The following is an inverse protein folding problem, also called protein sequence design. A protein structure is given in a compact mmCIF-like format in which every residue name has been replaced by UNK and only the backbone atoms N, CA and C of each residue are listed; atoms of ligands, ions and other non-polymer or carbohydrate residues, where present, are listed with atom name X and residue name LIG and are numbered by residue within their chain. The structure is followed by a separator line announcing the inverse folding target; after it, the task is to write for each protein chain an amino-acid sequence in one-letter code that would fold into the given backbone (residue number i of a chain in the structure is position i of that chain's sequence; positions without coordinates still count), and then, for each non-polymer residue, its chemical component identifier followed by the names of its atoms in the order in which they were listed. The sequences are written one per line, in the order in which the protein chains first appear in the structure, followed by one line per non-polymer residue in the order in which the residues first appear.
data_IF_793309266507
#
_entry.id   IF_793309266507
#
_cell.length_a   1.000
_cell.length_b   1.000
_cell.length_c   1.000
_cell.angle_alpha   90.00
_cell.angle_beta   90.00
_cell.angle_gamma   90.00
#
_symmetry.space_group_name_H-M   'P 1'
#
loop_
_entity.id
_entity.type
_entity.pdbx_description
1 polymer ?
#
# COMPACT_ATOMS: atom_id res chain seq x y z
N UNK A 1 6.11 27.64 1.50
CA UNK A 1 6.72 28.30 2.41
C UNK A 1 8.04 27.93 1.94
N UNK A 2 9.20 28.93 1.92
CA UNK A 2 10.53 28.99 2.46
C UNK A 2 10.37 28.57 3.65
N UNK A 3 11.84 27.51 4.18
CA UNK A 3 12.24 27.37 4.84
C UNK A 3 12.94 28.31 5.70
N UNK A 4 12.58 28.29 6.92
CA UNK A 4 13.36 28.67 8.59
C UNK A 4 15.17 28.95 8.23
N UNK A 5 15.45 30.28 7.63
CA UNK A 5 16.84 30.73 7.76
C UNK A 5 17.82 30.30 8.68
N UNK A 6 19.14 30.11 8.76
CA UNK A 6 19.86 29.32 10.18
C UNK A 6 19.45 30.40 11.20
N UNK A 7 19.57 31.86 10.36
CA UNK A 7 20.22 32.70 11.95
C UNK A 7 18.77 32.69 11.80
N UNK A 8 17.24 32.79 12.11
CA UNK A 8 15.90 33.24 12.49
C UNK A 8 15.86 31.71 13.16
N UNK A 9 16.54 30.80 12.76
CA UNK A 9 15.89 29.38 13.63
C UNK A 9 17.05 29.62 15.03
N UNK A 10 17.97 30.05 15.06
CA UNK A 10 18.85 30.05 15.95
C UNK A 10 18.44 31.23 17.15
N UNK A 11 17.60 32.13 16.78
CA UNK A 11 16.90 33.66 17.41
C UNK A 11 15.73 32.73 18.39
N UNK A 12 14.99 31.90 18.14
CA UNK A 12 14.04 31.12 18.29
C UNK A 12 14.17 30.38 20.02
N UNK A 13 13.20 30.72 20.62
CA UNK A 13 13.56 29.95 22.25
C UNK A 13 13.28 28.19 21.67
N UNK A 14 13.67 27.92 22.81
CA UNK A 14 13.85 26.10 22.37
C UNK A 14 12.43 25.32 22.90
N UNK A 15 11.26 26.32 23.12
CA UNK A 15 9.72 26.11 23.17
C UNK A 15 9.30 26.56 21.90
N UNK A 16 9.28 27.40 20.70
CA UNK A 16 9.20 27.38 19.59
C UNK A 16 9.70 26.16 18.39
N UNK A 17 10.38 24.51 18.97
CA UNK A 17 10.41 23.65 18.35
C UNK A 17 9.62 22.59 19.41
N UNK A 18 9.11 21.44 18.71
CA UNK A 18 8.23 20.53 18.93
C UNK A 18 9.46 19.59 19.46
N UNK A 19 10.50 19.17 19.03
CA UNK A 19 11.38 17.96 19.38
C UNK A 19 13.18 19.05 19.16
N UNK A 20 13.38 18.98 19.89
CA UNK A 20 15.48 19.27 20.21
C UNK A 20 16.00 17.33 20.65
N UNK A 21 17.02 17.66 19.90
CA UNK A 21 17.72 16.37 19.81
C UNK A 21 19.19 16.61 20.92
N UNK A 22 19.52 15.22 21.78
CA UNK A 22 20.45 15.86 22.75
C UNK A 22 22.01 16.31 22.63
N UNK A 23 22.05 16.67 21.05
CA UNK A 23 23.16 17.27 20.42
C UNK A 23 22.56 18.81 20.11
N UNK A 24 21.40 19.23 20.95
CA UNK A 24 20.87 20.59 20.69
C UNK A 24 20.26 20.83 19.37
N UNK A 25 20.16 19.69 18.78
CA UNK A 25 19.81 20.25 17.10
C UNK A 25 17.69 19.90 17.02
N UNK A 26 17.53 21.66 16.65
CA UNK A 26 16.04 21.93 16.80
C UNK A 26 15.18 21.58 15.80
N UNK A 27 14.56 20.33 15.91
CA UNK A 27 13.29 20.04 14.80
C UNK A 27 12.00 20.58 14.90
N UNK A 28 10.92 20.35 13.98
CA UNK A 28 9.72 20.43 14.38
C UNK A 28 9.38 22.08 14.74
N UNK A 29 9.67 23.19 13.58
CA UNK A 29 9.55 24.71 14.07
C UNK A 29 7.70 24.59 14.74
N UNK A 30 7.18 24.92 15.84
CA UNK A 30 6.09 25.43 16.33
C UNK A 30 5.48 26.77 16.77
N UNK A 31 5.89 28.05 15.93
CA UNK A 31 6.12 29.45 16.93
C UNK A 31 4.66 29.77 16.22
N UNK A 32 4.55 29.47 14.83
CA UNK A 32 2.82 29.69 14.31
C UNK A 32 2.14 29.12 13.41
N UNK A 33 1.29 29.48 13.20
CA UNK A 33 0.38 28.21 12.77
C UNK A 33 0.82 27.77 10.98
N UNK A 34 1.57 28.56 10.91
CA UNK A 34 1.92 27.56 9.35
C UNK A 34 3.32 26.68 9.56
N UNK A 35 3.82 27.03 10.83
CA UNK A 35 4.93 25.85 11.12
C UNK A 35 4.55 24.82 11.59
N UNK A 36 3.32 25.01 12.45
CA UNK A 36 2.82 24.11 12.67
C UNK A 36 1.74 23.00 11.80
N UNK A 37 1.36 23.64 11.13
CA UNK A 37 1.04 22.86 9.84
C UNK A 37 1.94 22.06 9.40
N UNK A 38 3.14 22.74 8.77
CA UNK A 38 4.26 22.40 8.49
C UNK A 38 4.98 20.93 9.38
N UNK A 39 4.92 21.03 10.48
CA UNK A 39 5.84 20.12 11.08
C UNK A 39 4.41 18.74 11.46
N UNK A 40 3.28 19.05 11.72
CA UNK A 40 2.20 17.85 11.35
C UNK A 40 2.64 17.19 10.45
N UNK A 41 2.65 17.90 8.92
CA UNK A 41 2.97 17.55 8.00
C UNK A 41 4.24 16.09 7.82
N UNK A 42 5.09 16.75 8.46
CA UNK A 42 6.38 16.16 8.48
C UNK A 42 6.85 15.21 9.97
N UNK A 43 6.24 14.65 10.96
CA UNK A 43 6.26 14.49 11.67
C UNK A 43 6.91 12.71 11.64
N UNK A 44 6.00 12.20 10.63
CA UNK A 44 6.46 10.87 10.20
C UNK A 44 7.90 10.83 9.49
N UNK A 45 8.38 12.02 9.33
CA UNK A 45 9.72 12.13 8.11
C UNK A 45 10.88 12.43 9.10
N UNK A 46 10.47 12.89 10.58
CA UNK A 46 11.25 13.58 11.81
C UNK A 46 12.11 12.23 11.92
N UNK A 47 13.58 12.62 11.97
CA UNK A 47 14.32 11.45 12.77
C UNK A 47 14.50 11.80 14.32
N UNK A 48 13.54 11.34 14.98
CA UNK A 48 14.01 10.64 16.51
C UNK A 48 14.95 9.77 16.70
N UNK A 49 16.16 10.23 18.03
CA UNK A 49 16.56 9.38 18.78
C UNK A 49 16.16 8.11 19.34
N UNK A 50 15.09 8.04 19.48
CA UNK A 50 14.53 7.17 20.10
C UNK A 50 12.90 7.12 20.11
N UNK A 51 11.86 6.25 20.38
CA UNK A 51 10.74 6.11 20.38
C UNK A 51 10.42 6.79 21.63
N UNK A 52 11.22 7.26 22.76
CA UNK A 52 10.61 7.53 23.81
C UNK A 52 10.51 9.54 23.65
N UNK A 53 11.91 9.68 23.08
CA UNK A 53 11.83 11.48 22.10
C UNK A 53 10.60 11.71 21.20
N UNK A 54 10.29 10.74 20.51
CA UNK A 54 8.57 10.64 19.97
C UNK A 54 7.36 11.11 20.24
N UNK A 55 6.85 10.64 21.30
CA UNK A 55 5.63 10.80 22.33
C UNK A 55 5.95 12.83 23.07
N UNK A 56 7.17 12.88 23.79
CA UNK A 56 6.79 14.29 24.12
C UNK A 56 6.94 15.43 23.14
N UNK A 57 7.76 15.18 21.79
CA UNK A 57 7.46 15.57 20.69
C UNK A 57 6.34 16.18 19.95
N UNK A 58 5.39 14.93 20.22
CA UNK A 58 3.98 14.53 19.32
C UNK A 58 3.19 15.26 20.22
N UNK A 59 3.09 15.23 21.97
CA UNK A 59 2.48 16.24 22.99
C UNK A 59 2.83 17.67 22.72
N UNK A 60 3.89 17.88 22.49
CA UNK A 60 4.21 19.93 22.18
C UNK A 60 3.61 20.29 21.15
N UNK A 61 3.67 19.22 20.12
CA UNK A 61 3.10 19.57 18.59
C UNK A 61 1.67 19.57 18.54
N UNK A 62 0.99 18.86 19.64
CA UNK A 62 -0.23 18.75 19.57
C UNK A 62 -0.87 19.72 20.38
N UNK A 63 -0.43 20.23 21.53
CA UNK A 63 -0.17 21.33 22.16
C UNK A 63 -0.50 22.83 21.16
N UNK A 64 0.72 22.87 20.35
CA UNK A 64 0.51 24.03 19.38
C UNK A 64 -0.61 24.29 18.31
N UNK A 65 -1.10 23.04 17.85
CA UNK A 65 -1.98 22.69 16.70
C UNK A 65 -3.42 23.48 17.81
N UNK A 66 -3.29 23.00 18.71
CA UNK A 66 -4.67 23.70 19.72
C UNK A 66 -4.71 24.98 20.02
N UNK A 67 -3.49 25.54 20.15
CA UNK A 67 -2.80 26.76 20.44
C UNK A 67 -3.63 27.75 19.13
N UNK A 68 -3.29 27.28 17.93
CA UNK A 68 -3.58 27.79 16.77
C UNK A 68 -4.65 27.74 16.42
N UNK A 69 -5.44 27.02 16.95
CA UNK A 69 -6.72 26.57 16.22
C UNK A 69 -7.34 25.52 15.35
N UNK A 70 -5.57 24.67 15.08
CA UNK A 70 -5.68 23.92 14.20
C UNK A 70 -6.04 22.34 14.39
N UNK A 71 -7.22 21.55 13.94
CA UNK A 71 -7.78 20.47 14.24
C UNK A 71 -6.45 19.82 13.34
N UNK A 72 -5.63 18.30 13.96
CA UNK A 72 -5.25 17.88 13.47
C UNK A 72 -5.61 16.43 12.99
N UNK A 73 -6.68 16.24 12.16
CA UNK A 73 -7.82 15.00 12.21
C UNK A 73 -6.64 14.06 11.93
N UNK A 74 -6.27 14.20 10.40
CA UNK A 74 -5.35 13.53 9.82
C UNK A 74 -3.69 13.13 10.08
N UNK A 75 -3.25 13.87 11.30
CA UNK A 75 -2.30 13.55 12.35
C UNK A 75 -2.55 12.44 13.29
N UNK A 76 -3.98 13.02 13.60
CA UNK A 76 -4.42 12.48 14.85
C UNK A 76 -4.78 10.68 14.76
N UNK A 77 -5.55 10.81 13.05
CA UNK A 77 -5.76 9.34 12.73
C UNK A 77 -4.44 8.36 12.04
N UNK A 78 -3.40 9.18 11.79
CA UNK A 78 -2.24 8.70 11.12
C UNK A 78 -1.48 7.80 12.62
N UNK A 79 -1.30 8.63 13.81
CA UNK A 79 -0.81 8.47 14.95
C UNK A 79 -1.53 7.48 15.90
N UNK A 80 -3.18 7.10 15.62
CA UNK A 80 -3.27 6.16 16.36
C UNK A 80 -3.72 4.92 15.79
N UNK A 81 -3.45 4.93 13.94
CA UNK A 81 -3.07 3.60 13.48
C UNK A 81 -1.72 2.71 14.29
N UNK A 82 -1.55 2.22 14.72
CA UNK A 82 -0.77 1.13 14.88
C UNK A 82 0.71 0.88 13.95
N UNK A 83 1.63 1.54 14.16
CA UNK A 83 2.54 1.32 12.88
C UNK A 83 2.91 -0.37 13.06
N UNK A 84 1.92 -1.35 12.28
CA UNK A 84 2.57 -2.44 12.22
C UNK A 84 3.69 -2.44 10.99
N UNK A 85 4.81 -2.77 12.77
CA UNK A 85 5.98 -3.01 11.98
C UNK A 85 6.17 -4.26 10.18
N UNK A 86 6.11 -3.67 9.33
CA UNK A 86 5.80 -4.73 8.16
C UNK A 86 7.19 -5.95 8.26
N UNK A 87 6.45 -6.77 7.95
CA UNK A 87 7.20 -8.27 8.09
C UNK A 87 8.48 -8.34 7.53
N UNK A 88 9.56 -9.12 7.93
CA UNK A 88 10.93 -8.88 7.38
C UNK A 88 11.36 -10.84 7.01
N UNK A 89 12.18 -10.48 5.85
CA UNK A 89 12.42 -11.92 5.43
C UNK A 89 11.60 -12.28 4.27
N UNK A 90 11.27 -13.42 4.37
CA UNK A 90 10.36 -13.88 3.04
C UNK A 90 8.83 -13.74 3.69
N UNK A 91 8.03 -12.83 2.47
CA UNK A 91 7.48 -12.06 2.61
C UNK A 91 6.21 -12.73 0.94
N UNK A 92 4.99 -12.53 1.01
CA UNK A 92 3.96 -12.53 0.08
C UNK A 92 3.68 -11.54 0.09
N UNK A 93 3.59 -10.78 -1.69
CA UNK A 93 3.14 -9.72 -2.13
C UNK A 93 1.54 -9.91 -2.57
N UNK A 94 1.09 -9.07 -2.52
CA UNK A 94 -0.27 -9.14 -3.40
C UNK A 94 -0.45 -7.53 -3.94
N UNK A 95 -0.33 -7.49 -5.30
CA UNK A 95 -0.59 -6.21 -6.16
C UNK A 95 -1.81 -6.00 -6.31
N UNK A 96 -3.18 -4.90 -6.62
CA UNK A 96 -3.87 -4.77 -7.68
C UNK A 96 -3.85 -3.65 -8.01
N UNK A 97 -5.08 -3.46 -9.14
CA UNK A 97 -5.21 -2.36 -10.27
C UNK A 97 -5.99 -2.66 -10.58
N UNK A 98 -6.61 -1.28 -11.10
CA UNK A 98 -8.24 -1.35 -11.93
C UNK A 98 -8.32 -1.48 -12.96
N UNK A 99 -8.34 -2.90 -13.79
CA UNK A 99 -8.49 -2.75 -15.27
C UNK A 99 -9.14 -1.21 -16.11
N UNK A 100 -8.54 -0.47 -17.10
CA UNK A 100 -9.16 0.47 -17.39
C UNK A 100 -9.04 1.52 -16.75
N UNK A 101 -8.43 1.46 -15.40
CA UNK A 101 -9.20 3.02 -14.66
C UNK A 101 -9.08 4.08 -15.42
N UNK A 102 -7.95 4.52 -16.48
CA UNK A 102 -8.26 5.83 -17.31
C UNK A 102 -9.64 6.68 -18.11
N UNK A 103 -10.46 4.94 -18.36
CA UNK A 103 -11.47 4.78 -19.45
C UNK A 103 -12.42 5.24 -18.57
N UNK A 104 -12.36 4.62 -17.20
CA UNK A 104 -13.31 4.24 -16.15
C UNK A 104 -13.65 6.07 -15.26
N UNK A 105 -12.46 6.69 -15.32
CA UNK A 105 -12.08 7.86 -14.90
C UNK A 105 -12.99 9.22 -15.75
N UNK A 106 -12.46 8.68 -17.16
CA UNK A 106 -12.89 9.64 -18.03
C UNK A 106 -14.46 9.48 -18.69
N UNK A 107 -15.15 8.62 -18.08
CA UNK A 107 -16.58 8.59 -17.94
C UNK A 107 -17.38 8.42 -16.63
N UNK A 108 -17.02 8.24 -15.81
CA UNK A 108 -17.41 8.89 -14.29
C UNK A 108 -17.37 10.36 -13.99
N UNK A 109 -16.04 10.58 -14.52
CA UNK A 109 -15.80 12.10 -13.55
C UNK A 109 -15.93 12.60 -12.22
N UNK A 110 -16.62 13.42 -11.91
CA UNK A 110 -16.62 13.40 -10.62
C UNK A 110 -17.25 12.12 -9.55
N UNK A 111 -17.51 11.08 -10.16
CA UNK A 111 -18.40 10.04 -9.09
C UNK A 111 -17.21 9.03 -9.40
N UNK A 112 -16.01 9.11 -9.81
CA UNK A 112 -15.20 8.35 -9.92
C UNK A 112 -14.07 8.23 -8.53
N UNK A 113 -13.94 9.29 -7.95
CA UNK A 113 -13.39 9.56 -6.62
C UNK A 113 -14.25 8.85 -5.65
N UNK A 114 -15.52 9.13 -5.52
CA UNK A 114 -16.50 7.78 -4.17
C UNK A 114 -16.50 6.23 -4.76
N UNK A 115 -15.74 6.46 -6.04
CA UNK A 115 -16.26 4.43 -6.47
C UNK A 115 -14.80 4.03 -6.22
N UNK A 116 -13.64 4.97 -6.38
CA UNK A 116 -12.54 4.52 -5.99
C UNK A 116 -12.25 4.69 -4.29
N UNK A 117 -13.08 5.21 -3.46
CA UNK A 117 -12.96 5.56 -2.02
C UNK A 117 -13.60 3.99 -1.56
N UNK A 118 -14.69 3.48 -2.32
CA UNK A 118 -15.24 1.74 -2.10
C UNK A 118 -14.79 1.17 -2.07
N UNK A 119 -13.68 0.84 -3.69
CA UNK A 119 -13.30 -0.12 -3.80
C UNK A 119 -11.84 -0.24 -2.90
N UNK A 120 -10.96 0.77 -2.35
CA UNK A 120 -10.52 0.80 -1.60
C UNK A 120 -10.66 0.49 0.25
N UNK A 121 -11.28 0.99 0.34
CA UNK A 121 -12.20 0.25 1.13
C UNK A 121 -12.25 -1.58 1.69
N UNK A 122 -13.07 -1.88 0.21
CA UNK A 122 -13.08 -3.35 0.30
C UNK A 122 -11.91 -4.28 0.23
N UNK A 123 -10.85 -3.56 -0.47
CA UNK A 123 -9.34 -3.96 -0.66
C UNK A 123 -8.90 -4.13 0.83
N UNK A 124 -9.21 -3.40 1.19
CA UNK A 124 -8.33 -2.93 2.73
C UNK A 124 -9.14 -3.96 3.91
N UNK A 125 -10.38 -3.91 3.71
CA UNK A 125 -10.82 -5.00 4.67
C UNK A 125 -10.85 -6.69 4.35
N UNK A 126 -10.29 -6.65 3.33
CA UNK A 126 -10.18 -8.33 2.73
C UNK A 126 -8.72 -8.57 3.28
N UNK A 127 -7.98 -7.90 2.81
CA UNK A 127 -6.17 -7.83 2.88
C UNK A 127 -6.23 -7.27 5.02
N UNK A 128 -7.12 -6.71 5.53
CA UNK A 128 -6.87 -7.23 7.14
C UNK A 128 -7.49 -8.25 7.74
N UNK A 129 -8.90 -9.28 6.93
CA UNK A 129 -9.55 -10.16 7.63
C UNK A 129 -8.62 -10.81 7.27
N UNK A 130 -7.75 -11.52 6.31
CA UNK A 130 -6.71 -12.41 6.41
C UNK A 130 -5.67 -12.10 6.91
N UNK A 131 -4.90 -11.09 7.59
CA UNK A 131 -4.04 -10.44 8.41
C UNK A 131 -2.99 -10.18 7.55
N UNK A 132 -3.21 -9.66 6.54
CA UNK A 132 -2.25 -8.79 5.61
C UNK A 132 -2.17 -7.19 6.00
N UNK A 133 -0.92 -6.53 5.49
CA UNK A 133 -1.09 -5.27 5.64
C UNK A 133 -0.65 -4.57 4.52
N UNK A 134 -1.50 -3.60 4.66
CA UNK A 134 -1.38 -1.78 3.33
C UNK A 134 0.12 -1.88 3.71
N UNK A 135 1.20 -2.03 2.61
CA UNK A 135 2.52 -1.15 2.26
C UNK A 135 2.26 0.33 1.92
N UNK A 136 1.54 0.30 0.97
CA UNK A 136 0.88 1.51 0.16
C UNK A 136 -0.26 1.06 -1.23
N UNK A 137 -0.76 2.66 -1.16
CA UNK A 137 -2.18 2.81 -1.64
C UNK A 137 -2.15 3.99 -2.99
N UNK A 138 -1.99 4.04 -4.38
CA UNK A 138 -1.66 4.90 -5.07
C UNK A 138 -2.72 4.73 -6.31
N UNK A 139 -3.30 6.27 -6.26
CA UNK A 139 -4.23 6.32 -7.31
C UNK A 139 -5.31 4.41 -7.22
N UNK A 140 -5.32 4.01 -8.16
CA UNK A 140 -6.58 2.57 -8.40
C UNK A 140 -5.52 1.37 -7.71
N UNK A 141 -4.01 1.35 -7.09
CA UNK A 141 -3.24 0.64 -7.10
C UNK A 141 -3.52 0.81 -5.58
N UNK A 142 -3.31 -1.11 -5.20
CA UNK A 142 -2.93 -1.76 -3.59
C UNK A 142 -2.03 -2.07 -3.97
N UNK A 143 -1.39 -1.92 -2.34
CA UNK A 143 0.25 -2.83 -2.61
C UNK A 143 0.00 -3.72 -0.66
N UNK A 144 -0.30 -4.63 -0.84
CA UNK A 144 -0.12 -5.29 0.31
C UNK A 144 0.59 -6.41 0.75
N UNK A 145 1.24 -6.85 1.90
CA UNK A 145 2.36 -8.06 2.08
C UNK A 145 1.44 -9.06 3.56
N UNK A 146 2.10 -10.15 3.60
CA UNK A 146 1.16 -11.19 4.20
C UNK A 146 2.79 -11.91 4.37
N UNK A 147 3.15 -12.18 5.36
CA UNK A 147 3.95 -12.95 6.56
C UNK A 147 3.79 -14.41 5.58
N UNK A 148 2.20 -15.06 5.45
CA UNK A 148 1.78 -16.36 4.66
C UNK A 148 1.38 -16.61 3.67
N UNK A 149 1.89 -17.16 2.58
CA UNK A 149 1.81 -16.97 1.32
C UNK A 149 -0.12 -17.28 1.14
N UNK A 150 -0.68 -18.56 2.03
CA UNK A 150 -2.46 -19.06 1.96
C UNK A 150 -2.93 -17.74 2.26
N UNK A 151 -2.68 -17.11 3.15
CA UNK A 151 -3.58 -15.93 3.82
C UNK A 151 -3.60 -14.61 2.77
N UNK A 152 -2.10 -14.29 1.66
CA UNK A 152 -2.36 -14.01 0.50
C UNK A 152 -3.54 -14.22 -0.20
N UNK A 153 -3.35 -15.63 -0.87
CA UNK A 153 -4.40 -16.23 -1.46
C UNK A 153 -5.27 -15.86 -1.40
N UNK A 154 -5.77 -16.37 -0.03
CA UNK A 154 -7.52 -15.82 0.61
C UNK A 154 -7.47 -14.36 0.51
N UNK A 155 -6.93 -13.47 0.70
CA UNK A 155 -7.34 -12.20 0.57
C UNK A 155 -7.72 -11.66 -0.95
N UNK A 156 -7.27 -12.47 -1.88
CA UNK A 156 -7.04 -12.29 -3.32
C UNK A 156 -8.15 -12.54 -4.26
N UNK A 157 -8.92 -14.06 -3.37
CA UNK A 157 -9.89 -14.76 -3.68
C UNK A 157 -10.92 -13.80 -3.07
N UNK A 158 -11.20 -13.58 -1.99
CA UNK A 158 -12.00 -12.82 -0.76
C UNK A 158 -12.78 -11.38 -1.71
N UNK A 159 -11.45 -10.60 -2.13
CA UNK A 159 -11.46 -9.41 -2.98
C UNK A 159 -12.25 -9.40 -4.56
N UNK A 160 -11.50 -10.63 -4.91
CA UNK A 160 -12.10 -11.15 -7.05
C UNK A 160 -13.76 -10.92 -6.32
N UNK A 161 -13.97 -12.24 -5.25
CA UNK A 161 -15.55 -12.19 -4.92
C UNK A 161 -16.40 -11.32 -4.35
N UNK A 162 -15.54 -10.23 -3.76
CA UNK A 162 -16.76 -8.78 -3.22
C UNK A 162 -17.09 -8.05 -4.33
N UNK A 163 -15.37 -8.07 -5.18
CA UNK A 163 -15.63 -6.71 -6.49
C UNK A 163 -16.44 -7.71 -7.37
N UNK A 164 -17.09 -8.61 -7.77
CA UNK A 164 -18.24 -9.12 -8.44
C UNK A 164 -19.58 -9.43 -7.85
N UNK A 165 -19.43 -9.48 -6.96
CA UNK A 165 -20.70 -9.23 -6.01
C UNK A 165 -21.17 -8.27 -6.36
N UNK A 166 -20.55 -6.90 -6.07
CA UNK A 166 -20.40 -5.31 -5.78
C UNK A 166 -21.52 -4.99 -6.98
N UNK A 167 -22.75 -4.24 -6.76
CA UNK A 167 -23.09 -3.55 -7.80
C UNK A 167 -22.59 -1.80 -7.84
N UNK A 168 -21.76 -1.73 -8.88
CA UNK A 168 -21.09 -0.31 -8.83
C UNK A 168 -22.05 0.41 -9.97
N UNK A 169 -21.74 1.78 -9.59
CA UNK A 169 -22.37 3.14 -9.77
C UNK A 169 -22.84 2.72 -11.47
N UNK A 170 -23.74 3.04 -11.84
CA UNK A 170 -24.27 3.05 -13.54
C UNK A 170 -23.67 2.04 -13.76
N UNK A 171 -24.15 0.45 -13.73
CA UNK A 171 -23.98 -0.48 -14.01
C UNK A 171 -21.98 -0.88 -14.87
N UNK A 172 -21.66 -0.03 -14.22
CA UNK A 172 -19.70 0.06 -14.34
C UNK A 172 -19.07 -1.38 -14.51
N UNK A 173 -18.60 -1.66 -15.05
CA UNK A 173 -17.77 -3.05 -14.69
C UNK A 173 -16.18 -2.37 -14.42
N UNK A 174 -15.82 -2.94 -12.87
CA UNK A 174 -14.97 -2.58 -12.71
C UNK A 174 -14.26 -3.99 -12.14
N UNK A 175 -13.19 -4.27 -12.60
CA UNK A 175 -12.61 -5.43 -12.35
C UNK A 175 -11.22 -5.61 -12.04
N UNK A 176 -10.38 -6.01 -11.12
CA UNK A 176 -9.56 -5.97 -10.50
C UNK A 176 -8.32 -6.84 -11.22
N UNK A 177 -6.92 -6.39 -11.25
CA UNK A 177 -6.17 -7.19 -11.63
C UNK A 177 -5.64 -8.03 -10.59
N UNK A 178 -4.95 -8.82 -10.16
CA UNK A 178 -4.30 -9.15 -8.87
C UNK A 178 -3.18 -10.11 -9.55
N UNK A 179 -2.11 -9.80 -8.36
CA UNK A 179 -0.48 -10.12 -8.87
C UNK A 179 0.04 -10.86 -7.68
N UNK A 180 -0.02 -11.64 -7.35
CA UNK A 180 0.96 -12.17 -6.48
C UNK A 180 2.48 -13.30 -6.51
N UNK A 181 3.05 -12.71 -5.42
CA UNK A 181 4.54 -12.82 -5.63
C UNK A 181 5.38 -13.18 -4.02
N UNK A 182 6.11 -14.34 -4.22
CA UNK A 182 6.66 -14.34 -3.40
C UNK A 182 8.67 -14.42 -2.79
N UNK A 183 8.94 -13.95 -2.02
CA UNK A 183 10.28 -12.99 -1.99
C UNK A 183 10.99 -12.52 -0.98
N UNK A 184 11.93 -12.45 -0.69
CA UNK A 184 12.60 -11.67 0.15
C UNK A 184 13.35 -9.97 -0.16
N UNK A 185 12.63 -9.05 0.15
CA UNK A 185 13.03 -7.81 -0.24
C UNK A 185 13.70 -7.30 0.72
N UNK A 186 14.40 -6.16 0.87
CA UNK A 186 14.60 -5.33 1.48
C UNK A 186 13.79 -4.20 1.84
N UNK A 187 13.81 -4.14 3.41
CA UNK A 187 12.53 -3.16 3.99
C UNK A 187 13.82 -1.73 4.61
N UNK A 188 13.17 -0.47 3.95
CA UNK A 188 13.40 0.59 4.34
C UNK A 188 12.33 1.15 5.14
N UNK A 189 12.63 2.44 5.70
CA UNK A 189 11.80 3.56 6.04
C UNK A 189 10.80 3.60 4.95
N UNK A 190 10.75 3.22 4.24
CA UNK A 190 9.34 3.98 2.64
C UNK A 190 8.51 2.89 2.51
N UNK A 191 9.10 1.56 3.33
CA UNK A 191 8.24 0.50 2.69
C UNK A 191 9.80 -0.34 2.49
N UNK A 192 8.94 -1.50 0.99
CA UNK A 192 9.78 -2.32 0.64
C UNK A 192 10.68 -2.11 -1.06
N UNK A 193 11.76 -2.45 -1.00
CA UNK A 193 12.53 -2.29 -2.12
C UNK A 193 13.02 -3.24 -2.62
N UNK A 194 13.41 -3.81 -3.83
CA UNK A 194 13.77 -4.72 -4.28
C UNK A 194 13.69 -5.90 -5.27
N UNK A 195 13.77 -6.93 -6.45
CA UNK A 195 13.67 -7.55 -7.42
C UNK A 195 11.92 -8.07 -6.68
N UNK A 196 11.80 -8.55 -5.72
CA UNK A 196 10.67 -9.33 -5.39
C UNK A 196 9.47 -7.98 -5.47
N UNK A 197 9.69 -7.02 -5.29
CA UNK A 197 8.04 -5.85 -5.46
C UNK A 197 8.35 -5.61 -7.28
N UNK A 198 9.58 -5.49 -7.79
CA UNK A 198 9.11 -5.35 -9.12
C UNK A 198 8.26 -6.71 -9.52
N UNK A 199 8.97 -8.01 -8.94
CA UNK A 199 8.54 -9.23 -10.51
C UNK A 199 6.83 -8.96 -9.55
N UNK A 200 6.42 -8.41 -8.60
CA UNK A 200 5.00 -8.94 -8.33
C UNK A 200 3.93 -7.51 -8.89
N UNK A 201 4.68 -6.58 -9.32
CA UNK A 201 4.45 -5.65 -10.02
C UNK A 201 4.06 -6.03 -11.27
N UNK A 202 5.08 -6.63 -12.17
CA UNK A 202 4.97 -6.75 -13.73
C UNK A 202 3.92 -8.25 -13.82
N UNK A 203 3.79 -8.90 -12.16
CA UNK A 203 2.57 -9.96 -12.45
C UNK A 203 1.23 -9.12 -12.45
N UNK A 204 0.92 -8.48 -11.34
CA UNK A 204 -0.25 -7.97 -11.47
C UNK A 204 -0.65 -7.12 -12.59
N UNK A 205 0.28 -6.18 -13.30
CA UNK A 205 0.04 -5.59 -14.64
C UNK A 205 0.04 -6.73 -16.03
N UNK A 206 0.47 -8.01 -15.61
CA UNK A 206 0.63 -8.58 -16.95
C UNK A 206 -0.49 -9.19 -16.56
N UNK A 207 -2.10 -9.37 -16.05
CA UNK A 207 -2.96 -10.43 -15.61
C UNK A 207 -4.11 -9.06 -16.27
N UNK A 208 -5.11 -9.63 -16.48
CA UNK A 208 -6.60 -9.25 -16.67
C UNK A 208 -7.10 -8.86 -15.55
N UNK A 209 -8.17 -7.84 -15.74
CA UNK A 209 -9.04 -7.62 -14.33
C UNK A 209 -10.18 -8.86 -14.35
N UNK A 210 -10.37 -9.19 -13.23
CA UNK A 210 -10.90 -10.52 -12.82
C UNK A 210 -10.40 -11.44 -12.19
N UNK A 211 -8.71 -11.66 -12.86
CA UNK A 211 -7.92 -12.30 -12.65
C UNK A 211 -6.74 -12.42 -11.70
N UNK A 212 -6.44 -13.61 -11.05
CA UNK A 212 -5.62 -13.95 -9.96
C UNK A 212 -4.58 -14.55 -10.53
N UNK A 213 -3.29 -13.72 -10.66
CA UNK A 213 -1.73 -14.50 -11.61
C UNK A 213 -0.96 -14.39 -10.39
N UNK A 214 -0.34 -15.62 -9.89
CA UNK A 214 1.29 -15.66 -9.05
C UNK A 214 2.12 -16.29 -9.86
N UNK A 215 3.19 -16.27 -8.96
CA UNK A 215 4.63 -16.78 -9.17
C UNK A 215 4.30 -18.10 -9.10
N UNK A 216 5.83 -19.04 -9.21
CA UNK A 216 6.17 -20.43 -9.04
C UNK A 216 6.40 -20.36 -7.25
N UNK A 217 7.00 -19.19 -6.95
CA UNK A 217 7.34 -19.15 -5.31
C UNK A 217 5.92 -19.13 -4.60
N UNK A 218 5.05 -18.90 -4.86
CA UNK A 218 3.77 -18.63 -3.93
C UNK A 218 2.96 -19.76 -4.29
N UNK A 219 2.80 -20.74 -5.83
CA UNK A 219 2.15 -21.59 -6.11
C UNK A 219 2.66 -22.47 -5.42
N UNK A 220 4.26 -22.66 -4.87
CA UNK A 220 4.88 -24.00 -4.16
C UNK A 220 4.38 -23.62 -2.72
N UNK A 221 4.01 -22.42 -1.95
CA UNK A 221 3.49 -21.96 -0.76
C UNK A 221 2.35 -22.40 -0.71
N UNK A 222 1.06 -22.63 -1.35
CA UNK A 222 0.09 -22.27 -1.30
C UNK A 222 -0.82 -23.73 -1.91
N UNK A 223 0.21 -24.95 -2.04
CA UNK A 223 -0.22 -26.61 -2.76
C UNK A 223 -0.70 -27.08 -2.15
N UNK A 224 -0.41 -27.72 -0.67
CA UNK A 224 -0.93 -28.39 0.40
C UNK A 224 -2.31 -27.51 1.26
N UNK A 225 -2.52 -26.13 1.07
CA UNK A 225 -3.50 -25.34 1.65
C UNK A 225 -4.39 -24.95 0.89
N UNK A 226 -4.40 -25.57 -0.16
CA UNK A 226 -5.71 -24.93 -1.44
C UNK A 226 -6.86 -25.43 -1.24
N UNK A 227 -7.90 -24.54 -0.80
CA UNK A 227 -8.98 -24.95 -0.21
C UNK A 227 -10.13 -25.63 -1.53
N UNK A 228 -11.25 -26.26 -1.33
CA UNK A 228 -12.04 -26.92 -2.14
C UNK A 228 -12.32 -26.25 -2.88
N UNK A 229 -12.07 -26.56 -4.63
CA UNK A 229 -12.45 -26.17 -5.37
C UNK A 229 -11.58 -24.95 -6.25
N UNK A 230 -10.75 -24.81 -5.30
CA UNK A 230 -9.60 -24.08 -5.75
C UNK A 230 -8.47 -24.40 -6.99
N UNK A 231 -8.51 -24.42 -8.06
CA UNK A 231 -6.72 -24.79 -8.75
C UNK A 231 -6.32 -23.95 -9.45
N UNK A 232 -5.16 -24.76 -9.63
CA UNK A 232 -4.14 -23.34 -10.20
C UNK A 232 -3.66 -24.05 -11.69
N UNK A 233 -3.71 -22.84 -12.75
CA UNK A 233 -4.00 -23.72 -14.30
C UNK A 233 -2.27 -22.85 -14.33
N UNK A 234 -1.37 -23.52 -15.09
CA UNK A 234 0.01 -22.98 -15.31
C UNK A 234 -0.11 -22.00 -16.71
N UNK A 235 0.26 -21.34 -16.62
CA UNK A 235 0.55 -20.02 -17.88
C UNK A 235 1.90 -19.77 -18.11
N UNK A 236 2.73 -20.68 -18.26
CA UNK A 236 4.26 -21.04 -18.41
C UNK A 236 5.32 -19.80 -18.09
N UNK A 237 6.22 -19.95 -18.66
CA UNK A 237 7.60 -19.11 -18.06
C UNK A 237 7.42 -17.94 -19.08
N UNK A 238 7.15 -16.63 -18.50
CA UNK A 238 7.50 -15.15 -18.74
C UNK A 238 8.56 -14.93 -18.09
N UNK A 239 8.99 -14.57 -19.19
CA UNK A 239 10.22 -13.56 -19.00
C UNK A 239 9.82 -11.37 -19.07
N UNK A 240 9.55 -11.35 -18.27
CA UNK A 240 9.83 -9.63 -17.69
C UNK A 240 10.82 -8.87 -17.79
N UNK A 241 10.97 -7.75 -18.68
CA UNK A 241 12.18 -7.17 -18.81
C UNK A 241 12.74 -6.37 -17.36
N UNK A 242 14.07 -6.18 -17.46
CA UNK A 242 14.74 -6.32 -15.89
C UNK A 242 14.70 -7.22 -15.19
N UNK A 243 14.10 -8.59 -15.59
CA UNK A 243 14.47 -9.91 -14.79
C UNK A 243 14.88 -10.46 -15.36
N UNK A 244 16.32 -11.34 -14.69
CA UNK A 244 17.27 -12.04 -15.52
C UNK A 244 16.94 -13.65 -16.02
N UNK A 245 15.97 -13.67 -15.26
CA UNK A 245 15.38 -15.55 -15.28
C UNK A 245 13.47 -14.88 -15.41
N UNK A 246 13.54 -16.05 -16.42
CA UNK A 246 11.83 -16.47 -16.81
C UNK A 246 11.19 -16.52 -15.36
N UNK A 247 9.75 -16.45 -14.87
CA UNK A 247 8.94 -16.44 -14.18
C UNK A 247 8.10 -17.58 -14.48
N UNK A 248 7.93 -18.72 -13.91
CA UNK A 248 6.65 -19.55 -13.85
C UNK A 248 5.59 -19.02 -12.86
N UNK A 249 4.04 -18.88 -14.24
CA UNK A 249 3.05 -17.87 -13.73
C UNK A 249 2.25 -19.25 -13.64
N UNK A 250 0.74 -18.68 -12.42
CA UNK A 250 -0.14 -19.52 -12.88
C UNK A 250 -1.30 -18.70 -12.01
N UNK A 251 -2.52 -19.23 -12.94
CA UNK A 251 -3.63 -18.40 -12.85
C UNK A 251 -4.48 -19.43 -11.44
N UNK A 252 -4.88 -18.61 -10.79
CA UNK A 252 -5.51 -19.07 -9.91
C UNK A 252 -7.09 -19.24 -10.23
N UNK A 253 -7.72 -20.39 -10.01
CA UNK A 253 -9.58 -20.50 -10.67
C UNK A 253 -10.17 -21.22 -9.37
N UNK A 254 -11.04 -20.49 -9.60
CA UNK A 254 -12.18 -20.95 -8.35
C UNK A 254 -13.68 -20.97 -8.77
N UNK A 255 -14.99 -21.74 -8.78
CA UNK A 255 -16.11 -21.97 -9.65
C UNK A 255 -16.92 -20.80 -9.87
N UNK A 256 -16.97 -20.17 -9.04
CA UNK A 256 -17.16 -18.83 -8.98
C UNK A 256 -17.07 -17.26 -8.87
N UNK A 257 -15.73 -17.96 -9.82
CA UNK A 257 -14.96 -16.69 -9.91
C UNK A 257 -14.60 -16.40 -12.18
N UNK A 258 -14.51 -15.41 -12.91
CA UNK A 258 -14.25 -16.07 -14.18
C UNK A 258 -12.29 -16.68 -13.91
N UNK A 259 -12.69 -17.60 -14.83
CA UNK A 259 -11.02 -18.22 -14.94
C UNK A 259 -10.96 -18.35 -16.57
N UNK A 260 -11.83 -17.96 -17.58
CA UNK A 260 -11.24 -17.62 -18.75
C UNK A 260 -10.76 -16.37 -19.29
N UNK A 261 -9.59 -15.97 -19.79
CA UNK A 261 -8.70 -15.04 -20.05
C UNK A 261 -7.69 -14.74 -21.32
N UNK A 262 -8.23 -14.00 -22.06
CA UNK A 262 -6.87 -13.99 -22.78
C UNK A 262 -5.77 -14.31 -22.16
N UNK A 263 -4.58 -14.07 -23.11
CA UNK A 263 -2.90 -14.83 -22.86
C UNK A 263 -2.64 -13.51 -22.16
N UNK A 264 -2.08 -13.59 -21.04
CA UNK A 264 -1.13 -12.58 -20.50
C UNK A 264 -0.77 -11.58 -21.26
N UNK A 265 -1.07 -10.16 -20.83
CA UNK A 265 -0.26 -8.98 -21.75
C UNK A 265 1.06 -9.12 -21.40
N UNK A 266 1.54 -8.64 -22.79
CA UNK A 266 3.17 -8.50 -23.11
C UNK A 266 3.39 -6.74 -22.26
N UNK A 267 4.23 -6.94 -21.42
CA UNK A 267 4.58 -5.57 -21.43
C UNK A 267 5.57 -4.98 -22.63
N UNK A 268 4.76 -4.33 -23.02
CA UNK A 268 6.28 -3.34 -24.21
C UNK A 268 6.13 -2.41 -23.62
N UNK A 269 6.82 -1.75 -22.83
CA UNK A 269 7.33 -0.50 -22.58
C UNK A 269 8.79 -0.60 -23.85
#
# INVERSE_FOLDING_TARGET
MPPLGAKERAQLPDRAFAYIDSKGKRRLPIHDAAHVRNALARFSECHFEDEQARDPARTRLLRAAQKHGIVPIGFISSQLQPQRKLPKGHVTFLLTDIEGSTELLARLEDRYSPLLADVRRLLRAAVRQAGGREVDSRADELFAVFEEAPAALEAALAIQRTMAATGWPDGSDVRLRIGLHRGRPTLTENGYVGLAVNTAARICYAAHGGQIVMSSAVQAAVLDSLADGTTLKSLGAWRFQGLRDPEDLFQVEAADLLVDFPPLRSLQM
#
